data_IF_680370150108
#
_entry.id   IF_680370150108
#
_cell.length_a   1.000
_cell.length_b   1.000
_cell.length_c   1.000
_cell.angle_alpha   90.00
_cell.angle_beta   90.00
_cell.angle_gamma   90.00
#
_symmetry.space_group_name_H-M   'P 1'
#
loop_
_entity.id
_entity.type
_entity.pdbx_description
1 polymer ?
2 non-polymer ?
3 non-polymer ?
4 non-polymer ?
5 non-polymer ?
6 water ?
#
# COMPACT_ATOMS: atom_id res chain seq x y z
N UNK A 14 -11.88 22.01 11.86
CA UNK A 14 -11.72 20.53 11.68
C UNK A 14 -12.56 19.69 12.65
N UNK A 15 -13.54 19.00 12.10
CA UNK A 15 -14.36 18.12 12.96
C UNK A 15 -14.02 16.66 12.80
N UNK A 16 -14.54 15.92 13.75
CA UNK A 16 -14.32 14.52 13.88
C UNK A 16 -15.56 13.67 13.61
N UNK A 17 -15.30 12.43 13.22
CA UNK A 17 -16.39 11.48 13.15
C UNK A 17 -15.89 10.21 13.76
N UNK A 18 -16.85 9.40 14.16
CA UNK A 18 -16.60 8.11 14.73
C UNK A 18 -17.00 7.02 13.80
N UNK A 19 -16.08 6.11 13.57
CA UNK A 19 -16.35 4.95 12.74
C UNK A 19 -16.75 3.92 13.76
N UNK A 21 -18.53 1.09 13.41
CA UNK A 21 -18.37 -0.29 12.97
C UNK A 21 -16.94 -0.49 12.59
N UNK A 22 -16.27 -1.23 13.43
CA UNK A 22 -14.82 -1.43 13.33
C UNK A 22 -14.41 -2.75 12.69
N UNK A 23 -14.99 -2.94 11.51
CA UNK A 23 -14.79 -4.14 10.69
C UNK A 23 -13.30 -4.42 10.42
N UNK A 24 -12.54 -3.37 10.15
CA UNK A 24 -11.13 -3.54 9.79
C UNK A 24 -10.33 -4.02 11.01
N UNK A 25 -10.59 -3.40 12.14
CA UNK A 25 -9.97 -3.77 13.41
C UNK A 25 -10.31 -5.22 13.77
N UNK A 26 -11.57 -5.59 13.60
CA UNK A 26 -11.99 -6.96 13.92
C UNK A 26 -11.28 -7.96 13.04
N UNK A 27 -11.15 -7.59 11.78
CA UNK A 27 -10.51 -8.42 10.78
C UNK A 27 -9.06 -8.71 11.15
N UNK A 28 -8.32 -7.68 11.51
CA UNK A 28 -6.91 -7.86 11.88
C UNK A 28 -6.73 -8.50 13.23
N UNK A 29 -7.64 -8.19 14.14
CA UNK A 29 -7.64 -8.83 15.46
C UNK A 29 -7.84 -10.34 15.30
N UNK A 30 -8.75 -10.71 14.40
CA UNK A 30 -9.02 -12.15 14.16
C UNK A 30 -7.77 -12.82 13.57
N UNK A 31 -7.15 -12.14 12.61
CA UNK A 31 -5.90 -12.59 12.00
C UNK A 31 -4.85 -12.90 13.07
N UNK A 32 -4.64 -11.95 13.96
CA UNK A 32 -3.66 -12.08 15.02
C UNK A 32 -3.95 -13.25 15.95
N UNK A 33 -5.24 -13.54 16.13
CA UNK A 33 -5.73 -14.57 17.02
C UNK A 33 -5.76 -15.91 16.32
N UNK A 34 -5.48 -15.89 15.03
CA UNK A 34 -5.48 -17.11 14.24
C UNK A 34 -6.90 -17.60 14.01
N UNK A 35 -7.83 -16.66 14.03
CA UNK A 35 -9.23 -16.97 13.90
C UNK A 35 -9.77 -16.68 12.54
N UNK A 36 -9.59 -17.60 11.61
CA UNK A 36 -10.10 -17.37 10.25
C UNK A 36 -11.60 -17.17 10.21
N UNK A 37 -12.31 -17.76 11.16
CA UNK A 37 -13.77 -17.66 11.19
C UNK A 37 -14.13 -16.20 11.44
N UNK A 38 -13.33 -15.56 12.28
CA UNK A 38 -13.54 -14.16 12.60
C UNK A 38 -13.26 -13.27 11.42
N UNK A 40 -13.43 -14.24 8.19
CA UNK A 40 -14.43 -14.54 7.16
C UNK A 40 -15.73 -13.80 7.42
N UNK A 41 -16.02 -13.68 8.70
CA UNK A 41 -17.23 -13.02 9.17
C UNK A 41 -17.26 -11.50 8.84
N UNK A 42 -16.08 -10.96 8.59
CA UNK A 42 -15.90 -9.54 8.27
C UNK A 42 -16.09 -9.24 6.80
N UNK A 43 -16.19 -10.30 6.02
CA UNK A 43 -16.28 -10.19 4.57
C UNK A 43 -17.64 -10.42 3.96
N UNK A 44 -17.86 -9.73 2.84
CA UNK A 44 -19.08 -9.96 2.04
C UNK A 44 -18.93 -11.25 1.22
N UNK A 45 -20.08 -11.79 0.82
CA UNK A 45 -20.13 -13.02 0.04
C UNK A 45 -19.44 -12.82 -1.29
N UNK A 46 -19.42 -11.58 -1.73
CA UNK A 46 -18.80 -11.25 -3.04
C UNK A 46 -17.41 -10.58 -2.93
N UNK A 47 -16.79 -10.80 -1.80
CA UNK A 47 -15.48 -10.19 -1.55
C UNK A 47 -14.47 -10.47 -2.69
N UNK A 48 -13.82 -9.39 -3.12
CA UNK A 48 -12.79 -9.42 -4.11
C UNK A 48 -11.45 -9.22 -3.45
N UNK A 49 -10.69 -10.31 -3.44
CA UNK A 49 -9.34 -10.38 -2.88
C UNK A 49 -8.36 -10.22 -4.04
N UNK A 50 -7.77 -9.03 -4.05
CA UNK A 50 -6.85 -8.64 -5.12
C UNK A 50 -5.46 -9.10 -4.79
N UNK A 51 -5.09 -10.26 -5.31
CA UNK A 51 -3.74 -10.79 -5.10
C UNK A 51 -2.86 -10.01 -6.08
N UNK A 52 -3.42 -9.90 -7.26
CA UNK A 52 -2.89 -9.02 -8.32
C UNK A 52 -3.92 -8.84 -9.45
N UNK A 53 -3.60 -7.94 -10.37
CA UNK A 53 -4.58 -7.57 -11.46
C UNK A 53 -5.11 -8.76 -12.20
N UNK A 54 -4.20 -9.67 -12.48
CA UNK A 54 -4.54 -10.86 -13.25
C UNK A 54 -5.12 -11.95 -12.38
N UNK A 55 -5.22 -11.69 -11.09
CA UNK A 55 -5.65 -12.74 -10.15
C UNK A 55 -6.46 -12.18 -9.00
N UNK A 56 -7.78 -12.09 -9.25
CA UNK A 56 -8.69 -11.58 -8.26
C UNK A 56 -9.58 -12.71 -7.81
N UNK A 57 -9.44 -13.03 -6.54
CA UNK A 57 -10.15 -14.18 -5.99
C UNK A 57 -11.38 -13.66 -5.34
N UNK A 58 -12.51 -14.15 -5.78
CA UNK A 58 -13.78 -13.68 -5.29
C UNK A 58 -14.50 -14.68 -4.42
N UNK A 59 -14.95 -14.22 -3.26
CA UNK A 59 -15.80 -15.05 -2.41
C UNK A 59 -15.07 -15.64 -1.22
N UNK A 60 -15.89 -16.14 -0.30
CA UNK A 60 -15.40 -16.67 0.95
C UNK A 60 -14.77 -18.03 0.86
N UNK A 61 -15.21 -18.86 -0.08
CA UNK A 61 -14.59 -20.19 -0.28
C UNK A 61 -13.13 -20.05 -0.68
N UNK A 62 -12.89 -19.16 -1.64
CA UNK A 62 -11.51 -18.87 -2.07
C UNK A 62 -10.68 -18.26 -0.92
N UNK A 63 -11.31 -17.39 -0.16
CA UNK A 63 -10.58 -16.70 0.91
C UNK A 63 -10.20 -17.69 2.00
N UNK A 64 -11.10 -18.59 2.33
CA UNK A 64 -10.82 -19.61 3.34
C UNK A 64 -9.67 -20.50 2.90
N UNK A 65 -9.65 -20.87 1.62
CA UNK A 65 -8.56 -21.70 1.07
C UNK A 65 -7.24 -20.95 1.15
N UNK A 66 -7.33 -19.68 0.88
CA UNK A 66 -6.18 -18.78 0.93
C UNK A 66 -5.62 -18.69 2.37
N UNK A 67 -6.50 -18.57 3.35
CA UNK A 67 -6.07 -18.52 4.74
C UNK A 67 -5.40 -19.83 5.14
N UNK A 68 -5.92 -20.93 4.65
CA UNK A 68 -5.34 -22.25 4.95
C UNK A 68 -3.92 -22.32 4.39
N UNK A 69 -3.78 -21.76 3.21
CA UNK A 69 -2.49 -21.73 2.55
C UNK A 69 -1.53 -20.91 3.41
N UNK A 71 -1.69 -20.26 6.46
CA UNK A 71 -1.61 -20.88 7.78
C UNK A 71 -0.51 -21.94 7.79
N UNK A 72 -0.35 -22.52 6.61
CA UNK A 72 0.62 -23.56 6.39
C UNK A 72 2.02 -22.96 6.24
N UNK A 73 2.11 -21.86 5.52
CA UNK A 73 3.42 -21.31 5.19
C UNK A 73 4.01 -20.34 6.18
N UNK A 74 3.15 -19.63 6.88
CA UNK A 74 3.60 -18.53 7.76
C UNK A 74 2.88 -18.44 9.06
N UNK A 75 3.62 -17.97 10.06
CA UNK A 75 3.01 -17.56 11.34
C UNK A 75 3.42 -16.12 11.55
N UNK A 76 2.44 -15.24 11.65
CA UNK A 76 2.67 -13.82 11.75
C UNK A 76 1.79 -13.13 12.75
N UNK A 77 2.35 -12.06 13.31
CA UNK A 77 1.61 -11.16 14.16
C UNK A 77 1.77 -9.73 13.65
N UNK A 78 0.69 -8.98 13.72
CA UNK A 78 0.67 -7.61 13.23
C UNK A 78 0.69 -6.66 14.40
N UNK A 79 1.59 -5.68 14.33
CA UNK A 79 1.75 -4.67 15.37
C UNK A 79 1.79 -3.28 14.76
N UNK A 80 1.76 -2.26 15.61
CA UNK A 80 1.82 -0.86 15.19
C UNK A 80 0.74 -0.52 14.17
N UNK A 82 -2.25 1.15 12.36
CA UNK A 82 -2.98 2.43 12.24
C UNK A 82 -4.05 2.24 11.19
N UNK A 83 -5.29 2.53 11.53
CA UNK A 83 -6.43 2.34 10.61
C UNK A 83 -7.00 3.68 10.22
N UNK A 84 -7.24 3.82 8.93
CA UNK A 84 -7.78 5.06 8.34
C UNK A 84 -9.17 4.80 7.75
N UNK A 85 -9.97 5.84 7.71
CA UNK A 85 -11.37 5.72 7.22
C UNK A 85 -11.85 6.89 6.41
N UNK A 86 -12.99 6.68 5.78
CA UNK A 86 -13.70 7.76 5.09
C UNK A 86 -15.02 7.99 5.81
N UNK A 87 -15.55 9.22 5.76
CA UNK A 87 -16.76 9.50 6.49
C UNK A 87 -17.97 8.65 6.11
N UNK A 88 -18.00 8.16 4.89
CA UNK A 88 -19.16 7.35 4.42
C UNK A 88 -18.99 5.89 4.73
N UNK A 89 -17.83 5.60 5.30
CA UNK A 89 -17.50 4.24 5.73
C UNK A 89 -17.35 3.18 4.62
N UNK A 90 -17.15 3.60 3.39
CA UNK A 90 -17.07 2.66 2.27
C UNK A 90 -15.66 2.34 1.82
N UNK A 91 -14.73 3.03 2.43
CA UNK A 91 -13.31 2.83 2.11
C UNK A 91 -12.50 2.90 3.38
N UNK A 92 -11.43 2.11 3.43
CA UNK A 92 -10.50 2.10 4.56
C UNK A 92 -9.11 1.66 4.13
N UNK A 93 -8.16 1.99 4.99
CA UNK A 93 -6.74 1.70 4.81
C UNK A 93 -6.13 1.34 6.14
N UNK A 94 -5.07 0.55 6.09
CA UNK A 94 -4.38 0.21 7.32
C UNK A 94 -2.92 0.06 7.02
N UNK A 95 -2.12 0.58 7.94
CA UNK A 95 -0.66 0.45 7.86
C UNK A 95 -0.20 -0.23 9.15
N UNK A 96 0.73 -1.16 9.00
CA UNK A 96 1.14 -1.96 10.15
C UNK A 96 2.47 -2.66 9.89
N UNK A 97 2.94 -3.30 10.93
CA UNK A 97 4.18 -4.06 10.96
C UNK A 97 3.90 -5.56 11.06
N UNK A 98 4.43 -6.28 10.10
CA UNK A 98 4.33 -7.73 10.05
C UNK A 98 5.59 -8.36 10.63
N UNK A 99 5.36 -9.17 11.66
CA UNK A 99 6.40 -9.96 12.32
C UNK A 99 6.07 -11.43 12.14
N UNK A 100 6.97 -12.18 11.52
CA UNK A 100 6.74 -13.61 11.30
C UNK A 100 7.91 -14.57 11.24
N UNK A 101 7.51 -15.81 11.02
CA UNK A 101 8.37 -16.96 10.81
C UNK A 101 7.88 -17.70 9.58
N UNK A 102 8.83 -18.02 8.72
CA UNK A 102 8.55 -18.73 7.45
C UNK A 102 8.64 -20.22 7.73
N UNK A 103 7.45 -20.82 7.83
CA UNK A 103 7.25 -22.21 8.26
C UNK A 103 7.38 -23.25 7.18
N UNK A 104 6.78 -22.95 6.03
CA UNK A 104 6.81 -23.89 4.91
C UNK A 104 6.84 -23.16 3.61
N UNK A 105 7.52 -23.73 2.64
CA UNK A 105 7.74 -23.05 1.36
C UNK A 105 6.50 -22.72 0.57
N UNK A 106 6.46 -21.46 0.15
CA UNK A 106 5.36 -20.93 -0.67
C UNK A 106 5.86 -20.91 -2.10
N UNK A 107 5.16 -21.65 -2.95
CA UNK A 107 5.53 -21.83 -4.36
C UNK A 107 6.07 -20.59 -5.03
N UNK A 108 7.33 -20.68 -5.42
CA UNK A 108 7.97 -19.59 -6.16
C UNK A 108 8.75 -18.65 -5.28
N UNK A 109 8.60 -18.83 -3.98
CA UNK A 109 9.32 -18.02 -3.00
C UNK A 109 10.51 -18.84 -2.47
N UNK A 110 11.43 -18.22 -1.73
CA UNK A 110 12.53 -19.08 -1.29
C UNK A 110 12.14 -20.18 -0.34
N UNK A 111 13.12 -21.05 -0.10
CA UNK A 111 12.91 -22.20 0.77
C UNK A 111 12.68 -21.76 2.19
N UNK A 112 11.64 -22.34 2.79
CA UNK A 112 11.32 -22.07 4.22
C UNK A 112 12.32 -22.82 5.08
N UNK A 113 12.86 -22.11 6.08
CA UNK A 113 13.83 -22.67 7.00
C UNK A 113 13.61 -22.09 8.39
N UNK A 114 12.37 -21.69 8.65
CA UNK A 114 11.93 -21.12 9.91
C UNK A 114 12.59 -19.78 10.14
N UNK A 115 12.87 -19.09 9.04
CA UNK A 115 13.45 -17.74 9.07
C UNK A 115 12.45 -16.75 9.66
N UNK A 116 12.97 -15.83 10.48
CA UNK A 116 12.15 -14.75 11.01
C UNK A 116 12.24 -13.52 10.08
N UNK A 117 11.19 -12.73 10.09
CA UNK A 117 11.17 -11.53 9.29
C UNK A 117 10.31 -10.46 9.95
N UNK A 118 10.60 -9.24 9.57
CA UNK A 118 9.85 -8.10 10.07
C UNK A 118 9.76 -7.07 8.97
N UNK A 119 8.54 -6.68 8.65
CA UNK A 119 8.42 -5.68 7.61
C UNK A 119 7.09 -4.97 7.61
N UNK A 120 7.12 -3.74 7.13
CA UNK A 120 5.94 -2.94 7.03
C UNK A 120 5.10 -3.47 5.91
N UNK A 121 3.81 -3.19 6.03
CA UNK A 121 2.83 -3.52 5.02
C UNK A 121 1.69 -2.56 5.15
N UNK A 122 0.94 -2.54 4.07
CA UNK A 122 -0.27 -1.74 3.96
C UNK A 122 -1.39 -2.41 3.19
N UNK A 123 -2.61 -2.16 3.68
CA UNK A 123 -3.81 -2.69 3.05
C UNK A 123 -4.87 -1.63 2.79
N UNK A 124 -5.58 -1.84 1.69
CA UNK A 124 -6.69 -0.99 1.29
C UNK A 124 -7.93 -1.84 1.11
N UNK A 125 -9.06 -1.25 1.51
CA UNK A 125 -10.34 -1.94 1.53
C UNK A 125 -11.48 -1.10 1.01
N UNK A 126 -12.43 -1.81 0.45
CA UNK A 126 -13.75 -1.27 0.15
C UNK A 126 -14.70 -2.00 1.12
N UNK A 127 -15.74 -1.31 1.53
CA UNK A 127 -16.78 -1.89 2.40
C UNK A 127 -18.16 -1.48 1.96
N UNK A 128 -19.11 -2.38 2.17
CA UNK A 128 -20.50 -2.11 1.89
C UNK A 128 -21.35 -2.76 3.00
N UNK A 129 -22.26 -1.98 3.56
CA UNK A 129 -23.14 -2.47 4.62
C UNK A 129 -22.34 -3.07 5.76
N UNK A 130 -21.16 -2.53 5.96
CA UNK A 130 -20.29 -2.91 7.10
C UNK A 130 -19.35 -4.10 6.90
N UNK A 131 -19.39 -4.61 5.69
CA UNK A 131 -18.59 -5.75 5.33
C UNK A 131 -17.55 -5.40 4.26
N UNK A 132 -16.41 -6.05 4.38
CA UNK A 132 -15.32 -5.86 3.43
C UNK A 132 -15.66 -6.49 2.10
N UNK A 133 -15.69 -5.67 1.04
CA UNK A 133 -16.03 -6.16 -0.30
C UNK A 133 -14.81 -6.25 -1.21
N UNK A 134 -13.74 -5.65 -0.73
CA UNK A 134 -12.44 -5.71 -1.40
C UNK A 134 -11.30 -5.53 -0.42
N UNK A 135 -10.25 -6.29 -0.70
CA UNK A 135 -9.02 -6.33 0.07
C UNK A 135 -7.82 -6.37 -0.84
N UNK A 136 -6.92 -5.40 -0.68
CA UNK A 136 -5.63 -5.36 -1.40
C UNK A 136 -4.55 -5.09 -0.38
N UNK A 137 -3.44 -5.83 -0.48
CA UNK A 137 -2.32 -5.71 0.47
C UNK A 137 -1.03 -5.54 -0.26
N UNK A 138 -0.25 -4.60 0.22
CA UNK A 138 1.06 -4.33 -0.39
C UNK A 138 2.16 -4.42 0.63
N UNK A 139 3.32 -4.77 0.13
CA UNK A 139 4.54 -4.80 0.96
C UNK A 139 5.74 -4.92 0.04
N UNK A 140 6.90 -4.65 0.60
CA UNK A 140 8.17 -4.74 -0.15
C UNK A 140 8.63 -6.18 -0.27
N UNK A 141 8.27 -6.79 -1.40
CA UNK A 141 8.58 -8.22 -1.65
C UNK A 141 10.09 -8.47 -1.79
N UNK A 142 10.74 -7.54 -2.44
CA UNK A 142 12.16 -7.64 -2.63
C UNK A 142 12.85 -7.70 -1.28
N UNK A 143 12.40 -6.86 -0.36
CA UNK A 143 12.96 -6.77 0.97
C UNK A 143 12.69 -8.04 1.74
N UNK A 144 11.48 -8.53 1.61
CA UNK A 144 11.13 -9.77 2.28
C UNK A 144 12.03 -10.91 1.83
N UNK A 145 12.25 -11.00 0.53
CA UNK A 145 13.04 -12.07 -0.06
C UNK A 145 14.47 -11.99 0.42
N UNK A 146 14.90 -10.75 0.61
CA UNK A 146 16.25 -10.49 1.09
C UNK A 146 16.38 -11.03 2.52
N UNK A 147 15.38 -10.71 3.33
CA UNK A 147 15.38 -11.12 4.74
C UNK A 147 15.43 -12.63 4.92
N UNK A 148 14.64 -13.36 4.15
CA UNK A 148 14.52 -14.83 4.32
C UNK A 148 15.58 -15.61 3.60
N UNK A 149 16.30 -14.92 2.73
CA UNK A 149 17.35 -15.56 1.94
C UNK A 149 18.66 -15.47 2.69
N UNK A 150 18.65 -14.66 3.74
CA UNK A 150 19.84 -14.43 4.58
C UNK A 150 20.08 -15.63 5.48
N UNK B 14 -12.75 5.23 18.33
CA UNK B 14 -12.17 5.38 16.91
C UNK B 14 -12.62 6.64 16.23
N UNK B 15 -11.92 7.72 16.55
CA UNK B 15 -12.25 9.02 16.01
C UNK B 15 -11.32 9.41 14.90
N UNK B 16 -11.89 10.01 13.86
CA UNK B 16 -11.15 10.41 12.72
C UNK B 16 -11.37 11.86 12.36
N UNK B 17 -10.34 12.46 11.80
CA UNK B 17 -10.44 13.86 11.33
C UNK B 17 -9.51 14.11 10.15
N UNK B 18 -9.42 15.36 9.73
CA UNK B 18 -8.63 15.74 8.55
C UNK B 18 -7.15 15.76 8.85
N UNK B 19 -6.79 15.76 10.10
CA UNK B 19 -5.39 15.82 10.44
C UNK B 19 -4.64 16.86 9.60
N UNK B 21 -4.08 16.49 6.47
CA UNK B 21 -4.38 16.04 5.10
C UNK B 21 -4.20 17.10 4.03
N UNK B 22 -4.26 18.38 4.41
CA UNK B 22 -4.10 19.47 3.42
C UNK B 22 -2.73 19.41 2.76
N UNK B 23 -1.75 19.00 3.54
CA UNK B 23 -0.36 18.85 3.03
C UNK B 23 -0.29 17.75 2.01
N UNK B 24 -1.04 16.68 2.27
CA UNK B 24 -1.06 15.53 1.40
C UNK B 24 -1.74 15.94 0.10
N UNK B 25 -2.84 16.67 0.23
CA UNK B 25 -3.55 17.18 -0.96
C UNK B 25 -2.64 18.09 -1.82
N UNK B 26 -1.90 18.97 -1.18
CA UNK B 26 -1.00 19.87 -1.87
C UNK B 26 0.06 19.10 -2.61
N UNK B 27 0.52 18.06 -1.96
CA UNK B 27 1.58 17.22 -2.48
C UNK B 27 1.14 16.55 -3.79
N UNK B 28 -0.05 15.97 -3.76
CA UNK B 28 -0.54 15.28 -4.94
C UNK B 28 -0.97 16.27 -6.05
N UNK B 29 -1.57 17.38 -5.65
CA UNK B 29 -1.93 18.41 -6.59
C UNK B 29 -0.67 18.88 -7.35
N UNK B 30 0.42 19.02 -6.61
CA UNK B 30 1.68 19.50 -7.20
C UNK B 30 2.18 18.47 -8.18
N UNK B 31 2.06 17.20 -7.80
CA UNK B 31 2.48 16.07 -8.66
C UNK B 31 1.69 16.18 -9.97
N UNK B 32 0.37 16.32 -9.87
CA UNK B 32 -0.43 16.37 -11.08
C UNK B 32 -0.11 17.59 -11.94
N UNK B 33 0.37 18.66 -11.31
CA UNK B 33 0.72 19.90 -12.05
C UNK B 33 2.14 19.85 -12.59
N UNK B 34 2.86 18.81 -12.25
CA UNK B 34 4.26 18.69 -12.67
C UNK B 34 5.16 19.63 -11.90
N UNK B 35 4.68 20.02 -10.73
CA UNK B 35 5.38 20.98 -9.90
C UNK B 35 6.20 20.33 -8.81
N UNK B 36 7.45 19.99 -9.12
CA UNK B 36 8.30 19.36 -8.10
C UNK B 36 8.57 20.30 -6.95
N UNK B 37 8.51 21.60 -7.22
CA UNK B 37 8.85 22.58 -6.18
C UNK B 37 7.78 22.52 -5.07
N UNK B 38 6.56 22.39 -5.53
CA UNK B 38 5.41 22.30 -4.65
C UNK B 38 5.48 21.02 -3.86
N UNK B 40 8.29 19.39 -3.08
CA UNK B 40 9.44 19.49 -2.15
C UNK B 40 9.09 20.35 -0.95
N UNK B 41 8.23 21.32 -1.21
CA UNK B 41 7.83 22.26 -0.17
C UNK B 41 7.03 21.56 0.93
N UNK B 42 6.45 20.42 0.60
CA UNK B 42 5.66 19.64 1.56
C UNK B 42 6.49 18.69 2.43
N UNK B 43 7.79 18.65 2.16
CA UNK B 43 8.67 17.68 2.81
C UNK B 43 9.60 18.29 3.83
N UNK B 44 9.88 17.51 4.86
CA UNK B 44 10.85 17.89 5.88
C UNK B 44 12.24 17.65 5.30
N UNK B 45 13.21 18.31 5.87
CA UNK B 45 14.59 18.14 5.42
C UNK B 45 15.11 16.73 5.61
N UNK B 46 14.54 15.99 6.55
CA UNK B 46 15.01 14.62 6.85
C UNK B 46 14.07 13.55 6.29
N UNK B 47 13.32 13.96 5.28
CA UNK B 47 12.32 13.08 4.67
C UNK B 47 12.89 11.71 4.25
N UNK B 48 12.20 10.66 4.66
CA UNK B 48 12.56 9.28 4.34
C UNK B 48 11.58 8.76 3.30
N UNK B 49 12.11 8.56 2.11
CA UNK B 49 11.36 8.07 0.97
C UNK B 49 11.64 6.60 0.81
N UNK B 50 10.61 5.82 1.10
CA UNK B 50 10.62 4.36 0.98
C UNK B 50 10.17 3.94 -0.41
N UNK B 51 11.14 3.72 -1.29
CA UNK B 51 10.87 3.38 -2.71
C UNK B 51 10.24 2.00 -2.84
N UNK B 52 9.17 1.93 -3.58
CA UNK B 52 8.49 0.63 -3.80
C UNK B 52 9.45 -0.36 -4.43
N UNK B 53 9.55 -1.50 -3.77
CA UNK B 53 10.41 -2.61 -4.15
C UNK B 53 11.85 -2.15 -4.17
N UNK B 54 12.10 -1.04 -3.48
CA UNK B 54 13.45 -0.48 -3.41
C UNK B 54 14.00 -0.19 -2.04
N UNK B 55 14.81 0.88 -1.99
CA UNK B 55 15.51 1.30 -0.78
C UNK B 55 14.88 2.53 -0.16
N UNK B 56 15.45 2.97 0.94
CA UNK B 56 15.00 4.16 1.65
C UNK B 56 15.95 5.30 1.27
N UNK B 57 15.41 6.37 0.72
CA UNK B 57 16.20 7.50 0.25
C UNK B 57 15.93 8.67 1.19
N UNK B 58 16.95 9.23 1.76
CA UNK B 58 16.77 10.30 2.72
C UNK B 58 17.13 11.68 2.19
N UNK B 59 16.19 12.60 2.42
CA UNK B 59 16.40 14.02 2.10
C UNK B 59 15.87 14.53 0.78
N UNK B 60 15.82 15.85 0.71
CA UNK B 60 15.25 16.55 -0.43
C UNK B 60 16.12 16.52 -1.66
N UNK B 61 17.43 16.44 -1.47
CA UNK B 61 18.32 16.38 -2.66
C UNK B 61 18.03 15.10 -3.42
N UNK B 62 17.89 14.01 -2.68
CA UNK B 62 17.60 12.73 -3.29
C UNK B 62 16.22 12.73 -3.87
N UNK B 63 15.29 13.39 -3.17
CA UNK B 63 13.90 13.41 -3.65
C UNK B 63 13.77 14.17 -4.98
N UNK B 64 14.48 15.28 -5.06
CA UNK B 64 14.47 16.11 -6.27
C UNK B 64 15.05 15.30 -7.48
N UNK B 65 16.12 14.59 -7.19
CA UNK B 65 16.78 13.72 -8.18
C UNK B 65 15.81 12.61 -8.63
N UNK B 66 15.09 12.09 -7.66
CA UNK B 66 14.11 11.00 -7.91
C UNK B 66 13.00 11.49 -8.83
N UNK B 67 12.54 12.69 -8.53
CA UNK B 67 11.51 13.33 -9.35
C UNK B 67 12.00 13.58 -10.77
N UNK B 68 13.24 14.01 -10.90
CA UNK B 68 13.83 14.24 -12.22
C UNK B 68 13.87 12.97 -13.06
N UNK B 69 14.17 11.89 -12.35
CA UNK B 69 14.29 10.59 -12.97
C UNK B 69 12.90 10.15 -13.50
N UNK B 71 10.39 12.08 -14.20
CA UNK B 71 10.04 13.08 -15.18
C UNK B 71 10.61 12.71 -16.54
N UNK B 72 11.75 12.05 -16.51
CA UNK B 72 12.39 11.59 -17.75
C UNK B 72 11.71 10.34 -18.30
N UNK B 73 11.34 9.45 -17.39
CA UNK B 73 10.79 8.12 -17.77
C UNK B 73 9.31 8.02 -18.02
N UNK B 74 8.56 8.83 -17.31
CA UNK B 74 7.12 8.71 -17.29
C UNK B 74 6.39 10.02 -17.33
N UNK B 75 5.21 9.97 -17.91
CA UNK B 75 4.28 11.10 -17.84
C UNK B 75 3.02 10.51 -17.18
N UNK B 76 2.64 11.04 -16.02
CA UNK B 76 1.55 10.48 -15.20
C UNK B 76 0.59 11.49 -14.64
N UNK B 77 -0.63 11.02 -14.47
CA UNK B 77 -1.67 11.78 -13.77
C UNK B 77 -2.38 10.82 -12.83
N UNK B 78 -2.70 11.34 -11.64
CA UNK B 78 -3.40 10.60 -10.58
C UNK B 78 -4.88 10.94 -10.60
N UNK B 79 -5.70 9.91 -10.56
CA UNK B 79 -7.15 10.08 -10.53
C UNK B 79 -7.72 9.19 -9.45
N UNK B 80 -9.03 9.32 -9.26
CA UNK B 80 -9.73 8.50 -8.28
C UNK B 80 -9.10 8.60 -6.90
N UNK B 82 -8.38 9.15 -3.17
CA UNK B 82 -9.01 9.14 -1.88
C UNK B 82 -7.94 9.42 -0.83
N UNK B 83 -8.11 10.56 -0.13
CA UNK B 83 -7.26 10.91 1.01
C UNK B 83 -8.12 10.63 2.27
N UNK B 84 -7.70 9.61 3.01
CA UNK B 84 -8.47 9.08 4.13
C UNK B 84 -8.42 9.99 5.36
N UNK B 85 -9.54 10.00 6.06
CA UNK B 85 -9.58 10.67 7.39
C UNK B 85 -8.63 9.85 8.28
N UNK B 86 -7.98 10.52 9.21
CA UNK B 86 -6.94 9.94 10.04
C UNK B 86 -7.23 10.04 11.51
N UNK B 87 -6.71 9.07 12.28
CA UNK B 87 -6.86 9.12 13.70
C UNK B 87 -5.79 9.95 14.36
N UNK B 88 -4.80 10.37 13.58
CA UNK B 88 -3.61 11.05 14.12
C UNK B 88 -3.04 12.00 13.09
N UNK B 89 -2.92 13.27 13.49
CA UNK B 89 -2.39 14.34 12.63
C UNK B 89 -1.00 14.03 12.10
N UNK B 90 -0.29 13.13 12.76
CA UNK B 90 1.10 12.76 12.33
C UNK B 90 1.14 11.63 11.30
N UNK B 91 -0.04 11.21 10.87
CA UNK B 91 -0.13 10.11 9.91
C UNK B 91 -1.16 10.40 8.86
N UNK B 92 -0.92 9.84 7.69
CA UNK B 92 -1.84 9.95 6.59
C UNK B 92 -1.72 8.77 5.62
N UNK B 93 -2.79 8.66 4.84
CA UNK B 93 -2.95 7.61 3.82
C UNK B 93 -3.83 8.07 2.68
N UNK B 94 -3.46 7.59 1.48
CA UNK B 94 -4.19 7.86 0.25
C UNK B 94 -4.15 6.64 -0.69
N UNK B 95 -5.23 6.48 -1.43
CA UNK B 95 -5.34 5.46 -2.45
C UNK B 95 -5.82 6.17 -3.70
N UNK B 96 -5.26 5.75 -4.82
CA UNK B 96 -5.53 6.38 -6.08
C UNK B 96 -5.13 5.52 -7.28
N UNK B 97 -5.39 6.08 -8.43
CA UNK B 97 -5.10 5.46 -9.73
C UNK B 97 -4.03 6.24 -10.46
N UNK B 98 -2.98 5.54 -10.87
CA UNK B 98 -1.92 6.13 -11.68
C UNK B 98 -2.17 5.86 -13.14
N UNK B 99 -2.27 6.93 -13.91
CA UNK B 99 -2.47 6.84 -15.35
C UNK B 99 -1.23 7.37 -16.00
N UNK B 100 -0.64 6.64 -16.94
CA UNK B 100 0.58 7.14 -17.58
C UNK B 100 0.97 6.63 -18.92
N UNK B 101 2.05 7.23 -19.37
CA UNK B 101 2.76 6.89 -20.61
C UNK B 101 4.25 6.71 -20.30
N UNK B 102 4.77 5.61 -20.80
CA UNK B 102 6.17 5.19 -20.59
C UNK B 102 7.00 5.84 -21.66
N UNK B 103 7.60 6.95 -21.30
CA UNK B 103 8.35 7.79 -22.27
C UNK B 103 9.77 7.33 -22.62
N UNK B 104 10.48 6.83 -21.62
CA UNK B 104 11.91 6.49 -21.77
C UNK B 104 12.27 5.43 -20.79
N UNK B 105 13.09 4.50 -21.28
CA UNK B 105 13.40 3.29 -20.52
C UNK B 105 14.01 3.57 -19.15
N UNK B 106 13.44 2.90 -18.16
CA UNK B 106 13.88 2.93 -16.79
C UNK B 106 14.77 1.69 -16.63
N UNK B 107 16.04 1.97 -16.36
CA UNK B 107 17.09 0.93 -16.25
C UNK B 107 16.64 -0.27 -15.47
N UNK B 108 16.68 -1.42 -16.11
CA UNK B 108 16.32 -2.68 -15.49
C UNK B 108 14.88 -3.08 -15.76
N UNK B 109 14.11 -2.15 -16.30
CA UNK B 109 12.71 -2.38 -16.65
C UNK B 109 12.54 -2.54 -18.19
N UNK B 110 11.36 -2.97 -18.65
CA UNK B 110 11.19 -3.13 -20.11
C UNK B 110 11.45 -1.86 -20.94
N UNK B 111 11.77 -2.04 -22.21
CA UNK B 111 12.03 -0.90 -23.09
C UNK B 111 10.74 -0.09 -23.28
N UNK B 112 10.92 1.21 -23.28
CA UNK B 112 9.85 2.19 -23.43
C UNK B 112 9.53 2.40 -24.89
N UNK B 113 8.24 2.43 -25.18
CA UNK B 113 7.74 2.72 -26.50
C UNK B 113 6.39 3.45 -26.46
N UNK B 114 6.29 4.30 -25.44
CA UNK B 114 5.17 5.18 -25.24
C UNK B 114 3.93 4.37 -24.90
N UNK B 115 4.16 3.27 -24.22
CA UNK B 115 3.03 2.47 -23.72
C UNK B 115 2.19 3.25 -22.77
N UNK B 116 0.91 2.97 -22.90
CA UNK B 116 -0.09 3.51 -21.98
C UNK B 116 -0.33 2.52 -20.83
N UNK B 117 -0.36 3.03 -19.61
CA UNK B 117 -0.64 2.19 -18.44
C UNK B 117 -1.58 2.83 -17.45
N UNK B 118 -2.16 1.94 -16.65
CA UNK B 118 -3.11 2.32 -15.62
C UNK B 118 -3.02 1.32 -14.48
N UNK B 119 -2.75 1.85 -13.29
CA UNK B 119 -2.42 0.99 -12.14
C UNK B 119 -2.94 1.53 -10.82
N UNK B 120 -3.48 0.64 -9.94
CA UNK B 120 -3.81 1.12 -8.63
C UNK B 120 -2.55 1.30 -7.82
N UNK B 121 -2.63 2.29 -6.95
CA UNK B 121 -1.56 2.66 -6.07
C UNK B 121 -2.04 3.25 -4.77
N UNK B 122 -1.11 3.29 -3.84
CA UNK B 122 -1.37 3.86 -2.52
C UNK B 122 -0.15 4.42 -1.85
N UNK B 123 -0.39 5.37 -0.95
CA UNK B 123 0.68 6.00 -0.21
C UNK B 123 0.33 6.19 1.25
N UNK B 124 1.34 5.99 2.07
CA UNK B 124 1.29 6.21 3.50
C UNK B 124 2.38 7.21 3.89
N UNK B 125 2.06 8.02 4.87
CA UNK B 125 2.93 9.08 5.32
C UNK B 125 2.99 9.28 6.81
N UNK B 126 4.16 9.76 7.21
CA UNK B 126 4.38 10.33 8.54
C UNK B 126 4.53 11.85 8.32
N UNK B 127 4.00 12.60 9.25
CA UNK B 127 4.14 14.05 9.21
C UNK B 127 4.57 14.60 10.57
N UNK B 128 5.26 15.72 10.51
CA UNK B 128 5.64 16.46 11.70
C UNK B 128 5.36 17.91 11.44
N UNK B 129 4.49 18.46 12.25
CA UNK B 129 4.13 19.86 12.11
C UNK B 129 3.73 20.24 10.69
N UNK B 130 2.97 19.40 10.02
CA UNK B 130 2.49 19.74 8.66
C UNK B 130 3.39 19.43 7.47
N UNK B 131 4.60 18.99 7.78
CA UNK B 131 5.54 18.53 6.76
C UNK B 131 5.67 17.01 6.77
N UNK B 132 5.75 16.44 5.58
CA UNK B 132 5.90 14.99 5.40
C UNK B 132 7.31 14.58 5.75
N UNK B 133 7.44 13.64 6.67
CA UNK B 133 8.77 13.17 7.15
C UNK B 133 9.09 11.77 6.63
N UNK B 134 8.07 11.14 6.13
CA UNK B 134 8.17 9.82 5.54
C UNK B 134 7.06 9.56 4.53
N UNK B 135 7.48 9.05 3.39
CA UNK B 135 6.57 8.67 2.33
C UNK B 135 6.85 7.24 1.86
N UNK B 136 5.81 6.44 1.90
CA UNK B 136 5.85 5.07 1.39
C UNK B 136 4.79 4.89 0.33
N UNK B 137 5.23 4.64 -0.88
CA UNK B 137 4.33 4.43 -1.99
C UNK B 137 4.33 2.98 -2.42
N UNK B 138 3.13 2.46 -2.53
CA UNK B 138 2.90 1.08 -2.94
C UNK B 138 2.15 0.97 -4.24
N UNK B 139 2.56 -0.04 -4.98
CA UNK B 139 1.93 -0.48 -6.21
C UNK B 139 2.53 -1.83 -6.56
N UNK B 140 1.84 -2.55 -7.41
CA UNK B 140 2.29 -3.86 -7.87
C UNK B 140 3.14 -3.74 -9.11
N UNK B 141 4.44 -3.80 -8.89
CA UNK B 141 5.42 -3.64 -9.96
C UNK B 141 5.29 -4.71 -11.06
N UNK B 142 5.06 -5.96 -10.68
CA UNK B 142 4.92 -7.03 -11.66
C UNK B 142 3.70 -6.73 -12.54
N UNK B 143 2.66 -6.17 -11.93
CA UNK B 143 1.47 -5.84 -12.73
C UNK B 143 1.83 -4.80 -13.79
N UNK B 144 2.59 -3.79 -13.37
CA UNK B 144 2.99 -2.72 -14.31
C UNK B 144 3.84 -3.29 -15.42
N UNK B 145 4.81 -4.10 -15.04
CA UNK B 145 5.69 -4.74 -16.00
C UNK B 145 4.89 -5.51 -17.03
N UNK B 146 3.81 -6.14 -16.59
CA UNK B 146 2.99 -6.89 -17.50
C UNK B 146 2.32 -5.99 -18.51
N UNK B 147 2.00 -4.78 -18.08
CA UNK B 147 1.29 -3.87 -18.98
C UNK B 147 2.18 -3.28 -20.03
N UNK B 148 3.45 -3.10 -19.71
CA UNK B 148 4.41 -2.47 -20.63
C UNK B 148 5.30 -3.40 -21.43
N UNK B 149 5.23 -4.66 -21.10
CA UNK B 149 6.04 -5.63 -21.80
C UNK B 149 5.31 -6.07 -23.05
N UNK B 150 6.12 -6.29 -24.07
CA UNK B 150 5.61 -6.80 -25.36
#
# INVERSE_FOLDING_TARGET
XGSDKIHHHHHHENLYFQGXNDTIARYFDAFNAGDTDGXLACLSEDVAHHVNEGNIRVGKEKFAAFCAHXSHCYKEELTDXVIFATPDATRAAAEYTVNGTYLATDEGLPEARQQSYKLPAGSFFDLRDGLITRVTTYYNLSDWIKQVSA
XGSDKIHHHHHHENLYFQGXNDTIARYFDAFNAGDTDGXLACLSEDVAHHVNEGNIRVGKEKFAAFCAHXSHCYKEELTDXVIFATPDATRAAAEYTVNGTYLATDEGLPEARQQSYKLPAGSFFDLRDGLITRVTTYYNLSDWIKQVSA
#
